data_IF_066347325422
#
_entry.id   IF_066347325422
#
_cell.length_a   1.000
_cell.length_b   1.000
_cell.length_c   1.000
_cell.angle_alpha   90.00
_cell.angle_beta   90.00
_cell.angle_gamma   90.00
#
_symmetry.space_group_name_H-M   'P 1'
#
loop_
_entity.id
_entity.type
_entity.pdbx_description
1 polymer ?
#
# COMPACT_ATOMS: atom_id res chain seq x y z
N UNK A 1 -49.53 44.22 34.48
CA UNK A 1 -48.30 44.72 33.66
C UNK A 1 -47.80 43.12 33.63
N UNK A 2 -47.61 42.42 32.37
CA UNK A 2 -46.87 41.34 32.19
C UNK A 2 -45.79 41.90 31.46
N UNK A 3 -44.36 41.99 31.70
CA UNK A 3 -43.85 41.84 30.62
C UNK A 3 -43.06 40.66 30.91
N UNK A 4 -43.06 39.91 29.76
CA UNK A 4 -42.40 38.78 29.14
C UNK A 4 -41.38 39.29 28.16
N UNK A 5 -40.11 39.47 27.87
CA UNK A 5 -39.15 39.69 27.18
C UNK A 5 -38.88 37.68 26.76
N UNK A 6 -39.43 37.68 25.72
CA UNK A 6 -39.36 36.32 24.63
C UNK A 6 -37.94 36.80 24.12
N UNK A 7 -36.86 35.88 25.03
CA UNK A 7 -35.80 35.44 24.18
C UNK A 7 -35.70 34.99 22.43
N UNK A 8 -35.59 35.45 21.68
CA UNK A 8 -35.22 34.68 20.55
C UNK A 8 -34.11 34.25 20.33
N UNK A 9 -34.21 32.67 20.65
CA UNK A 9 -32.98 31.82 20.06
C UNK A 9 -33.04 31.83 19.03
N UNK A 10 -31.43 32.64 18.21
CA UNK A 10 -31.02 32.15 16.66
C UNK A 10 -30.51 31.09 16.47
N UNK A 11 -32.03 30.09 16.66
CA UNK A 11 -31.00 28.08 15.74
C UNK A 11 -30.76 28.85 14.69
N UNK A 12 -29.18 28.72 14.30
CA UNK A 12 -28.51 29.23 13.48
C UNK A 12 -28.34 27.97 13.02
N UNK A 13 -29.15 27.17 12.26
CA UNK A 13 -28.96 25.75 11.56
C UNK A 13 -27.71 26.02 10.57
N UNK A 14 -26.54 25.21 10.16
CA UNK A 14 -25.72 25.32 8.96
C UNK A 14 -26.13 25.32 8.04
N UNK A 15 -26.30 26.16 7.13
CA UNK A 15 -26.26 26.10 5.85
C UNK A 15 -26.42 24.44 5.16
N UNK A 16 -27.22 23.78 4.43
CA UNK A 16 -26.94 22.31 3.86
C UNK A 16 -25.50 23.06 2.49
N UNK A 17 -24.72 21.53 2.67
CA UNK A 17 -23.71 21.76 2.05
C UNK A 17 -23.90 22.08 0.47
N UNK A 18 -23.11 22.97 -0.24
CA UNK A 18 -23.24 23.20 -1.31
C UNK A 18 -23.29 21.73 -2.37
N UNK A 19 -24.11 21.60 -3.14
CA UNK A 19 -24.30 20.72 -4.50
C UNK A 19 -22.85 20.50 -5.14
N UNK A 20 -22.18 21.41 -5.18
CA UNK A 20 -21.27 21.99 -6.06
C UNK A 20 -19.65 21.99 -5.36
N UNK A 21 -18.71 21.78 -5.87
CA UNK A 21 -17.09 22.35 -5.96
C UNK A 21 -16.80 23.33 -5.14
N UNK A 22 -16.14 24.08 -4.22
CA UNK A 22 -15.64 25.10 -3.72
C UNK A 22 -15.13 25.53 -5.17
N UNK A 23 -15.07 27.49 -5.57
CA UNK A 23 -14.03 27.73 -6.19
C UNK A 23 -12.81 27.42 -6.05
N UNK A 24 -12.23 27.25 -4.26
CA UNK A 24 -11.31 27.32 -4.26
C UNK A 24 -10.44 25.81 -4.39
N UNK A 25 -11.23 24.52 -4.43
CA UNK A 25 -11.00 23.23 -4.84
C UNK A 25 -10.89 23.11 -6.40
N UNK A 26 -11.52 23.76 -6.90
CA UNK A 26 -11.18 23.80 -8.27
C UNK A 26 -10.29 24.47 -8.82
N UNK A 27 -9.71 25.67 -8.38
CA UNK A 27 -8.52 26.33 -8.30
C UNK A 27 -7.37 25.48 -8.06
N UNK A 28 -7.54 24.68 -6.81
CA UNK A 28 -6.69 23.43 -6.76
C UNK A 28 -6.53 22.07 -7.33
N UNK A 29 -7.34 22.21 -8.03
CA UNK A 29 -7.62 20.99 -8.93
C UNK A 29 -7.26 21.62 -10.61
N UNK A 30 -7.16 22.05 -10.63
CA UNK A 30 -7.24 23.38 -12.30
C UNK A 30 -5.39 23.17 -12.06
N UNK A 31 -4.62 23.56 -10.66
CA UNK A 31 -3.56 24.07 -10.55
C UNK A 31 -2.50 22.16 -10.32
N UNK A 32 -3.31 21.73 -10.11
CA UNK A 32 -2.64 19.73 -10.38
C UNK A 32 -2.69 19.27 -11.37
N UNK A 33 -3.83 19.65 -12.02
CA UNK A 33 -3.81 19.11 -13.62
C UNK A 33 -2.70 19.64 -14.54
N UNK A 34 -2.26 21.27 -14.18
CA UNK A 34 -0.89 21.89 -14.80
C UNK A 34 0.00 21.28 -14.67
N UNK A 35 0.41 21.12 -12.96
CA UNK A 35 1.39 20.71 -12.93
C UNK A 35 1.60 18.92 -13.39
N UNK A 36 0.70 18.38 -13.28
CA UNK A 36 0.89 16.57 -14.02
C UNK A 36 0.86 16.76 -15.18
N UNK A 37 0.16 17.53 -16.13
CA UNK A 37 0.88 17.49 -17.87
C UNK A 37 1.72 18.23 -18.40
N UNK A 38 2.31 19.12 -17.26
CA UNK A 38 3.93 19.36 -17.48
C UNK A 38 4.59 17.92 -16.82
N UNK A 39 4.42 16.86 -16.48
CA UNK A 39 5.27 15.62 -15.90
C UNK A 39 5.19 14.55 -16.28
N UNK A 40 3.93 14.66 -17.24
CA UNK A 40 3.44 13.44 -17.83
C UNK A 40 4.03 12.37 -18.06
N UNK A 41 5.11 13.08 -19.36
CA UNK A 41 5.91 12.29 -20.17
C UNK A 41 7.14 11.60 -19.40
N UNK A 42 7.34 11.86 -18.01
CA UNK A 42 8.70 12.01 -17.61
C UNK A 42 8.61 11.38 -16.01
N UNK A 43 8.51 10.27 -16.16
CA UNK A 43 9.18 10.04 -14.27
C UNK A 43 9.87 9.92 -13.48
N UNK A 44 11.28 10.79 -14.13
CA UNK A 44 11.95 11.56 -13.04
C UNK A 44 11.34 12.92 -12.69
N UNK A 45 10.76 13.84 -14.02
CA UNK A 45 10.52 15.19 -13.20
C UNK A 45 8.73 15.05 -12.23
N UNK A 46 8.16 13.58 -12.22
CA UNK A 46 7.13 13.88 -11.67
C UNK A 46 7.39 13.10 -10.41
N UNK A 47 8.31 12.59 -9.88
CA UNK A 47 8.99 12.24 -8.76
C UNK A 47 10.13 13.51 -8.40
N UNK A 48 10.98 14.20 -9.22
CA UNK A 48 11.59 15.52 -8.37
C UNK A 48 11.03 17.11 -8.87
N UNK A 49 9.95 16.81 -9.61
CA UNK A 49 9.10 18.45 -9.51
C UNK A 49 8.00 17.91 -9.01
N UNK A 50 7.15 17.47 -9.49
CA UNK A 50 5.71 17.45 -9.10
C UNK A 50 5.22 17.04 -7.58
N UNK A 51 5.96 15.83 -6.99
CA UNK A 51 6.34 15.57 -6.03
C UNK A 51 6.06 16.63 -4.70
N UNK A 52 7.49 16.78 -4.49
CA UNK A 52 8.05 17.95 -3.61
C UNK A 52 6.76 19.21 -3.64
N UNK A 53 6.17 19.58 -5.33
CA UNK A 53 5.46 20.90 -4.75
C UNK A 53 4.35 20.70 -4.80
N UNK A 54 3.53 18.85 -5.08
CA UNK A 54 2.38 19.57 -4.67
C UNK A 54 1.98 17.65 -4.27
N UNK A 55 1.79 16.71 -5.26
CA UNK A 55 1.71 15.79 -4.67
C UNK A 55 1.69 14.95 -3.44
N UNK A 56 2.65 15.70 -2.61
CA UNK A 56 3.44 15.28 -1.27
C UNK A 56 2.30 14.92 -0.46
N UNK A 57 1.72 16.44 -0.45
CA UNK A 57 0.58 16.78 0.57
C UNK A 57 -0.84 16.12 -0.10
N UNK A 58 -0.93 16.01 -1.37
CA UNK A 58 -2.04 15.14 -1.73
C UNK A 58 -1.74 13.93 -0.86
N UNK A 59 -0.65 12.96 -1.24
CA UNK A 59 -0.39 12.02 -0.79
C UNK A 59 -0.72 11.61 0.97
N UNK A 60 -0.28 12.53 1.48
CA UNK A 60 -0.66 12.57 2.84
C UNK A 60 -1.96 13.18 3.16
N UNK A 61 -2.73 13.53 2.47
CA UNK A 61 -4.10 13.46 2.70
C UNK A 61 -4.99 12.29 2.59
N UNK A 62 -4.50 11.71 1.48
CA UNK A 62 -5.19 10.38 1.21
C UNK A 62 -4.47 9.39 1.75
N UNK A 63 -3.83 9.22 2.87
CA UNK A 63 -3.51 8.33 4.27
C UNK A 63 -4.41 8.74 5.39
N UNK A 64 -4.73 9.61 5.31
CA UNK A 64 -5.75 10.18 6.21
C UNK A 64 -7.16 9.18 6.13
N UNK A 65 -7.93 9.06 4.76
CA UNK A 65 -8.90 8.20 4.49
C UNK A 65 -9.80 9.04 4.63
N UNK A 66 -9.39 10.62 5.22
CA UNK A 66 -10.76 11.31 4.76
C UNK A 66 -11.69 11.39 4.30
N UNK A 67 -12.81 12.66 4.01
CA UNK A 67 -13.39 12.87 2.86
C UNK A 67 -12.53 14.13 2.65
N UNK A 68 -12.51 14.68 0.95
CA UNK A 68 -11.84 16.42 0.49
C UNK A 68 -12.83 17.30 1.25
N UNK A 69 -12.56 18.32 1.53
CA UNK A 69 -12.90 19.22 2.19
C UNK A 69 -13.37 20.00 0.65
N UNK A 70 -14.59 20.89 0.32
CA UNK A 70 -14.76 21.64 -0.74
C UNK A 70 -14.91 20.87 -2.45
N UNK A 71 -15.04 19.45 -2.29
CA UNK A 71 -14.97 18.92 -3.81
C UNK A 71 -16.67 18.81 -3.88
N UNK A 72 -17.21 19.23 -2.61
CA UNK A 72 -18.87 19.19 -2.94
C UNK A 72 -19.03 17.27 -2.28
N UNK A 73 -20.81 17.09 -2.08
CA UNK A 73 -21.21 15.75 -1.89
C UNK A 73 -20.51 14.45 -3.18
N UNK A 74 -20.81 13.56 -2.21
CA UNK A 74 -20.61 12.37 -3.07
C UNK A 74 -19.42 12.53 -4.00
N UNK A 75 -18.29 13.59 -4.27
CA UNK A 75 -16.96 14.03 -5.01
C UNK A 75 -15.95 13.85 -4.21
N UNK A 76 -14.91 13.52 -5.02
CA UNK A 76 -13.44 13.20 -4.50
C UNK A 76 -12.14 14.17 -5.35
N UNK A 77 -11.21 13.64 -5.61
CA UNK A 77 -10.28 13.63 -5.96
C UNK A 77 -10.23 12.99 -7.25
N UNK A 78 -10.28 13.44 -8.49
CA UNK A 78 -9.95 12.73 -9.49
C UNK A 78 -9.45 11.37 -10.00
N UNK A 79 -9.78 10.54 -10.30
CA UNK A 79 -8.65 8.99 -9.76
C UNK A 79 -7.17 9.22 -10.46
N UNK A 80 -7.16 10.11 -12.04
CA UNK A 80 -6.12 10.04 -12.33
C UNK A 80 -5.34 10.71 -11.48
N UNK A 81 -5.41 11.96 -11.09
CA UNK A 81 -4.42 12.57 -9.64
C UNK A 81 -3.93 11.75 -8.75
N UNK A 82 -5.19 10.97 -8.00
CA UNK A 82 -5.02 9.55 -7.23
C UNK A 82 -3.87 8.51 -7.85
N UNK A 83 -3.77 8.09 -9.05
CA UNK A 83 -2.86 7.29 -9.42
C UNK A 83 -1.14 7.80 -9.44
N UNK A 84 -1.43 9.21 -10.39
CA UNK A 84 -0.31 10.25 -10.38
C UNK A 84 0.24 10.36 -8.83
N UNK A 85 -0.79 10.84 -7.73
CA UNK A 85 -0.17 10.73 -6.84
C UNK A 85 0.71 9.43 -6.09
N UNK A 86 0.49 8.49 -6.25
CA UNK A 86 0.62 6.90 -5.86
C UNK A 86 1.89 6.84 -6.24
N UNK A 87 2.01 6.83 -7.75
CA UNK A 87 2.98 6.57 -9.08
C UNK A 87 4.42 7.66 -8.83
N UNK A 88 3.99 8.46 -8.39
CA UNK A 88 5.00 9.64 -7.52
C UNK A 88 5.90 9.19 -6.30
N UNK A 89 4.21 8.65 -4.76
CA UNK A 89 5.28 8.38 -3.80
C UNK A 89 6.24 6.82 -4.28
N UNK A 90 5.76 6.04 -5.27
CA UNK A 90 6.79 4.69 -5.31
C UNK A 90 8.08 4.97 -5.71
N UNK A 91 7.91 5.89 -7.16
CA UNK A 91 8.87 6.75 -7.26
C UNK A 91 10.13 7.27 -6.46
N UNK A 92 9.92 7.87 -4.91
CA UNK A 92 10.24 8.49 -4.16
C UNK A 92 10.74 7.40 -3.07
N UNK A 93 10.26 6.54 -2.83
CA UNK A 93 10.42 5.36 -2.10
C UNK A 93 11.05 4.17 -2.40
N UNK A 94 11.40 4.03 -4.07
CA UNK A 94 12.02 3.25 -4.59
C UNK A 94 11.49 1.89 -4.57
N UNK A 95 10.19 2.05 -4.42
CA UNK A 95 9.60 0.51 -4.26
C UNK A 95 8.97 0.26 -5.87
N UNK A 96 8.85 1.37 -6.92
CA UNK A 96 9.06 1.36 -8.01
C UNK A 96 10.42 2.10 -8.91
N UNK A 97 11.06 0.99 -9.41
CA UNK A 97 12.22 2.03 -10.13
C UNK A 97 11.71 3.07 -11.77
N UNK A 98 12.83 3.83 -11.82
CA UNK A 98 12.28 5.08 -13.02
C UNK A 98 13.73 4.44 -13.69
N UNK A 99 13.19 4.35 -15.42
CA UNK A 99 14.37 4.05 -16.28
C UNK A 99 14.43 2.91 -17.15
N UNK A 100 14.82 2.61 -18.10
CA UNK A 100 15.06 1.39 -19.14
C UNK A 100 15.05 0.19 -18.38
N UNK A 101 15.72 -0.02 -17.37
CA UNK A 101 16.12 -1.12 -16.81
C UNK A 101 14.86 -1.48 -15.48
N UNK A 102 14.15 -0.76 -15.55
CA UNK A 102 13.01 -0.83 -14.30
C UNK A 102 12.06 -2.09 -14.16
N UNK A 103 11.88 -2.69 -14.82
CA UNK A 103 11.67 -4.22 -14.67
C UNK A 103 12.55 -5.47 -14.81
N UNK A 104 14.06 -5.18 -15.12
CA UNK A 104 15.38 -5.85 -14.55
C UNK A 104 15.45 -5.59 -12.96
N UNK A 105 15.54 -4.37 -12.40
CA UNK A 105 15.21 -3.97 -11.07
C UNK A 105 14.37 -4.90 -10.13
N UNK A 106 13.24 -4.45 -10.51
CA UNK A 106 12.12 -5.34 -9.92
C UNK A 106 12.16 -6.49 -9.88
N UNK A 107 12.97 -7.19 -10.78
CA UNK A 107 12.97 -8.53 -10.64
C UNK A 107 14.31 -9.25 -9.74
N UNK A 108 15.07 -8.39 -9.73
CA UNK A 108 16.10 -8.77 -9.18
C UNK A 108 15.55 -8.22 -7.69
N UNK A 109 15.14 -7.30 -7.11
CA UNK A 109 14.74 -6.74 -5.66
C UNK A 109 13.70 -8.57 -5.52
N UNK A 110 13.16 -8.25 -6.40
CA UNK A 110 12.20 -9.64 -5.86
C UNK A 110 12.98 -10.77 -5.67
N UNK A 111 14.01 -11.71 -6.44
CA UNK A 111 14.93 -12.68 -6.04
C UNK A 111 15.66 -12.29 -4.43
N UNK A 112 15.69 -11.42 -4.49
CA UNK A 112 16.62 -11.05 -3.05
C UNK A 112 15.41 -10.67 -2.01
N UNK A 113 14.49 -10.51 -1.95
CA UNK A 113 13.34 -10.54 -0.83
C UNK A 113 12.91 -12.46 -1.06
N UNK A 114 12.96 -12.94 -2.20
CA UNK A 114 12.59 -14.42 -1.98
C UNK A 114 13.67 -15.45 -0.93
N UNK A 115 15.11 -14.22 -1.56
CA UNK A 115 15.60 -15.33 -0.99
C UNK A 115 16.31 -15.06 1.12
N UNK A 116 16.15 -13.73 1.34
CA UNK A 116 15.92 -13.67 2.73
C UNK A 116 14.47 -14.01 3.52
N UNK A 117 13.57 -14.19 2.79
CA UNK A 117 12.50 -14.58 3.32
C UNK A 117 12.23 -16.41 3.38
N UNK A 118 13.41 -17.05 2.82
CA UNK A 118 13.80 -18.97 2.96
C UNK A 118 14.84 -18.53 4.33
N UNK A 119 13.32 -18.77 5.14
CA UNK A 119 13.21 -19.20 6.58
C UNK A 119 14.88 -20.59 6.84
N UNK A 120 15.33 -20.16 7.98
CA UNK A 120 16.67 -21.01 7.91
C UNK A 120 16.08 -22.60 7.57
N UNK A 121 17.12 -22.79 6.88
CA UNK A 121 17.00 -24.33 6.12
C UNK A 121 16.57 -25.61 7.22
N UNK A 122 15.33 -26.00 7.36
CA UNK A 122 14.69 -26.82 8.09
C UNK A 122 15.61 -28.19 8.43
N UNK A 123 16.06 -28.31 9.53
CA UNK A 123 16.89 -29.13 9.96
C UNK A 123 16.25 -30.79 9.00
N UNK A 124 17.11 -30.95 8.38
CA UNK A 124 16.46 -32.19 7.19
C UNK A 124 16.16 -33.49 8.41
N UNK A 125 14.81 -33.70 8.78
CA UNK A 125 14.59 -34.52 9.53
C UNK A 125 14.94 -35.72 9.45
N UNK A 126 15.78 -36.51 10.95
CA UNK A 126 16.35 -37.41 10.93
C UNK A 126 15.84 -38.85 9.78
N UNK A 127 16.88 -39.41 9.16
CA UNK A 127 16.22 -40.33 8.32
C UNK A 127 15.72 -41.63 9.60
N UNK A 128 14.59 -42.65 9.01
CA UNK A 128 13.78 -43.55 10.23
C UNK A 128 15.17 -44.10 10.50
N UNK A 129 16.22 -44.87 9.74
CA UNK A 129 17.49 -45.48 10.66
C UNK A 129 18.19 -44.50 11.20
N UNK A 130 18.46 -43.45 11.14
CA UNK A 130 19.38 -42.17 12.25
C UNK A 130 18.44 -42.47 13.76
N UNK A 131 17.62 -42.42 13.24
CA UNK A 131 16.22 -42.72 14.30
C UNK A 131 16.24 -44.24 15.27
N UNK A 132 16.07 -45.15 14.53
CA UNK A 132 16.29 -46.10 15.00
C UNK A 132 17.45 -46.78 15.87
N UNK A 133 18.81 -46.42 15.05
CA UNK A 133 19.92 -46.50 15.52
C UNK A 133 20.59 -45.61 16.60
N UNK A 134 19.81 -44.15 17.04
CA UNK A 134 19.79 -43.66 18.57
C UNK A 134 18.77 -44.26 19.45
N UNK A 135 17.59 -45.03 18.80
CA UNK A 135 17.00 -45.73 19.94
C UNK A 135 17.72 -46.91 20.26
N UNK A 136 18.52 -48.03 19.61
CA UNK A 136 19.11 -49.11 20.01
C UNK A 136 20.08 -48.31 20.74
N UNK A 137 20.68 -47.16 20.51
CA UNK A 137 22.15 -46.89 21.44
C UNK A 137 21.48 -46.77 22.81
N UNK A 138 20.48 -46.14 23.01
CA UNK A 138 19.83 -45.85 23.79
C UNK A 138 19.17 -47.34 24.85
N UNK A 139 19.29 -48.76 24.23
CA UNK A 139 19.05 -49.81 24.61
C UNK A 139 17.31 -50.19 24.57
N UNK A 140 16.78 -49.21 23.80
CA UNK A 140 15.51 -49.52 23.47
C UNK A 140 15.87 -50.64 22.00
N UNK A 141 15.19 -51.60 22.07
CA UNK A 141 14.61 -52.84 21.06
C UNK A 141 13.48 -52.31 20.22
N UNK A 142 14.10 -52.21 18.80
CA UNK A 142 13.50 -51.42 17.86
C UNK A 142 13.93 -52.28 16.74
N UNK A 143 12.02 -53.42 16.40
CA UNK A 143 12.20 -54.22 15.63
C UNK A 143 12.60 -53.96 14.29
N UNK A 144 13.19 -54.53 13.47
CA UNK A 144 13.90 -54.29 12.15
C UNK A 144 12.67 -54.24 11.34
N UNK A 145 12.63 -53.15 10.40
CA UNK A 145 11.48 -53.39 9.60
C UNK A 145 11.67 -53.98 8.38
N UNK A 146 10.98 -55.32 8.78
CA UNK A 146 10.83 -55.89 6.95
C UNK A 146 10.51 -55.47 5.68
N UNK A 147 11.27 -55.19 4.98
CA UNK A 147 11.00 -54.42 4.04
C UNK A 147 10.46 -55.50 2.99
N UNK A 148 9.25 -55.64 3.27
CA UNK A 148 8.43 -56.22 1.93
C UNK A 148 8.42 -55.53 0.67
N UNK A 149 9.22 -56.46 -0.12
CA UNK A 149 9.62 -56.51 -1.77
C UNK A 149 8.25 -56.67 -2.16
N UNK A 150 7.59 -55.67 -2.42
CA UNK A 150 6.13 -55.62 -3.08
C UNK A 150 6.54 -56.34 -4.77
N UNK A 151 6.90 -57.80 -4.57
CA UNK A 151 7.00 -58.89 -5.34
C UNK A 151 5.88 -59.13 -6.20
N UNK A 152 5.35 -58.70 -7.37
CA UNK A 152 4.38 -59.55 -8.21
C UNK A 152 2.76 -58.72 -7.98
N UNK A 153 2.60 -58.21 -8.66
CA UNK A 153 1.06 -57.27 -9.09
C UNK A 153 1.11 -57.35 -10.55
#
# INVERSE_FOLDING_TARGET
MVNGSHDAEHSSTPPPPSPHATASFLNTLDRIRTVLARTASDETLLRDEAWPSILKRIHGALDTGKPITGAGPNRGLPMNVVVQTLKAGWHVDGTWPIGPNAMQQLEEQSKTRAEKDKGPEGKQDPSPEDVAKRYRERGVEVAQMEIVVDDDW
#
